data_IF_737551501100
#
_entry.id   IF_737551501100
#
_cell.length_a   1.000
_cell.length_b   1.000
_cell.length_c   1.000
_cell.angle_alpha   90.00
_cell.angle_beta   90.00
_cell.angle_gamma   90.00
#
_symmetry.space_group_name_H-M   'P 1'
#
loop_
_entity.id
_entity.type
_entity.pdbx_description
1 polymer ?
#
# COMPACT_ATOMS: atom_id res chain seq x y z
N UNK A 1 -10.03 -23.09 -18.97
CA UNK A 1 -8.59 -21.95 -19.06
C UNK A 1 -9.21 -20.26 -18.55
N UNK A 2 -8.60 -20.24 -17.78
CA UNK A 2 -8.69 -18.73 -16.95
C UNK A 2 -8.41 -17.14 -18.01
N UNK A 3 -8.97 -16.46 -18.85
CA UNK A 3 -8.75 -15.60 -19.43
C UNK A 3 -7.22 -14.95 -19.01
N UNK A 4 -6.19 -14.44 -19.79
CA UNK A 4 -5.22 -13.89 -19.91
C UNK A 4 -5.19 -13.23 -18.96
N UNK A 5 -5.98 -11.87 -18.64
CA UNK A 5 -6.09 -10.51 -17.48
C UNK A 5 -6.50 -11.56 -16.09
N UNK A 6 -7.25 -12.56 -15.90
CA UNK A 6 -6.96 -13.21 -14.20
C UNK A 6 -5.69 -13.45 -14.32
N UNK A 7 -4.81 -14.09 -14.99
CA UNK A 7 -3.93 -14.47 -13.94
C UNK A 7 -2.73 -12.99 -13.95
N UNK A 8 -2.73 -12.06 -14.80
CA UNK A 8 -2.27 -10.97 -14.24
C UNK A 8 -2.87 -10.06 -13.32
N UNK A 9 -4.06 -10.35 -12.93
CA UNK A 9 -4.72 -9.84 -11.91
C UNK A 9 -3.98 -10.38 -10.28
N UNK A 10 -4.02 -11.78 -10.58
CA UNK A 10 -3.63 -12.38 -9.59
C UNK A 10 -2.42 -12.53 -9.02
N UNK A 11 -1.21 -12.16 -10.20
CA UNK A 11 0.05 -12.23 -9.81
C UNK A 11 0.19 -10.88 -9.32
N UNK A 12 -0.34 -10.15 -9.94
CA UNK A 12 -0.16 -8.40 -9.28
C UNK A 12 -0.44 -8.38 -7.85
N UNK A 13 -1.53 -9.27 -7.36
CA UNK A 13 -1.85 -9.28 -5.85
C UNK A 13 -0.86 -10.25 -4.99
N UNK A 14 -0.62 -11.55 -5.68
CA UNK A 14 0.33 -11.93 -4.59
C UNK A 14 1.34 -11.09 -4.84
N UNK A 15 1.88 -9.92 -5.47
CA UNK A 15 3.09 -9.42 -4.99
C UNK A 15 2.98 -8.30 -4.11
N UNK A 16 2.22 -7.87 -4.47
CA UNK A 16 1.30 -6.67 -3.32
C UNK A 16 1.61 -7.76 -1.69
N UNK A 17 1.16 -8.78 -1.62
CA UNK A 17 1.44 -9.36 -0.25
C UNK A 17 2.45 -9.91 -0.08
N UNK A 18 3.56 -10.26 -0.86
CA UNK A 18 4.67 -10.84 -0.75
C UNK A 18 5.03 -9.29 -0.22
N UNK A 19 5.16 -7.91 -0.90
CA UNK A 19 5.88 -7.05 -0.34
C UNK A 19 5.70 -6.66 1.01
N UNK A 20 4.01 -6.29 1.29
CA UNK A 20 3.85 -6.22 2.63
C UNK A 20 4.13 -7.50 3.66
N UNK A 21 4.41 -8.45 3.35
CA UNK A 21 4.87 -9.67 4.30
C UNK A 21 7.14 -9.54 4.01
N UNK A 22 7.49 -8.67 3.21
CA UNK A 22 9.02 -8.61 3.01
C UNK A 22 9.02 -6.92 4.24
N UNK A 23 8.38 -6.16 3.77
CA UNK A 23 8.62 -4.85 4.79
C UNK A 23 7.70 -4.66 6.54
N UNK A 24 7.31 -5.91 6.72
CA UNK A 24 7.11 -6.91 7.94
C UNK A 24 8.19 -7.50 8.18
N UNK A 25 8.72 -8.50 7.31
CA UNK A 25 10.18 -8.68 8.56
C UNK A 25 11.00 -8.22 8.00
N UNK A 26 11.53 -6.81 7.20
CA UNK A 26 12.20 -5.76 7.29
C UNK A 26 11.93 -5.13 8.77
N UNK A 27 10.66 -4.40 9.33
CA UNK A 27 10.38 -4.22 10.19
C UNK A 27 11.47 -4.28 11.47
N UNK A 28 10.50 -6.08 11.53
CA UNK A 28 10.74 -6.78 12.45
C UNK A 28 11.92 -6.75 12.91
N UNK A 29 12.88 -7.13 11.55
CA UNK A 29 14.64 -6.72 12.01
C UNK A 29 14.82 -5.86 12.51
N UNK A 30 14.63 -4.40 12.16
CA UNK A 30 14.77 -3.29 12.46
C UNK A 30 15.18 -3.15 13.87
N UNK A 31 13.59 -3.65 14.46
CA UNK A 31 13.02 -3.24 15.95
C UNK A 31 14.86 -4.46 16.70
N UNK A 32 14.42 -5.74 16.35
CA UNK A 32 15.78 -6.53 17.18
C UNK A 32 17.39 -5.96 17.22
N UNK A 33 17.91 -5.02 15.91
CA UNK A 33 19.51 -4.41 16.00
C UNK A 33 18.87 -3.12 16.74
N UNK A 34 18.39 -2.76 16.71
CA UNK A 34 17.69 -1.49 17.72
C UNK A 34 17.86 -1.68 19.16
N UNK A 35 17.67 -3.14 19.59
CA UNK A 35 18.07 -3.27 20.62
C UNK A 35 19.06 -4.02 20.98
N UNK A 36 19.93 -4.81 20.21
CA UNK A 36 21.11 -5.07 21.07
C UNK A 36 22.05 -3.65 20.28
N UNK A 37 21.77 -2.87 19.62
CA UNK A 37 22.54 -1.79 19.79
C UNK A 37 22.69 -0.90 21.08
N UNK A 38 21.43 -0.69 21.24
CA UNK A 38 21.26 -0.03 22.73
C UNK A 38 21.64 -1.05 23.95
N UNK A 39 21.61 -2.14 23.57
CA UNK A 39 22.11 -3.06 24.94
C UNK A 39 23.94 -2.78 25.19
N UNK A 40 24.25 -3.29 23.98
CA UNK A 40 25.96 -2.70 23.19
C UNK A 40 26.11 -1.36 24.00
N UNK A 41 25.34 -0.56 23.50
CA UNK A 41 25.74 1.12 24.47
C UNK A 41 25.37 0.85 25.98
N UNK A 42 24.40 0.18 26.07
CA UNK A 42 24.25 0.13 28.13
C UNK A 42 25.50 -0.49 28.37
N UNK A 43 26.24 -1.28 28.00
CA UNK A 43 27.47 -2.11 28.25
C UNK A 43 28.48 -0.97 28.28
N UNK A 44 28.92 -0.74 27.35
CA UNK A 44 30.03 0.20 27.00
C UNK A 44 29.99 1.28 27.83
N UNK A 45 28.11 1.62 28.38
CA UNK A 45 28.83 3.04 29.14
C UNK A 45 28.62 2.73 30.53
N UNK A 46 28.37 1.53 31.62
CA UNK A 46 28.56 1.16 32.53
C UNK A 46 29.35 0.20 32.45
N UNK A 47 30.04 -0.19 31.58
CA UNK A 47 31.56 -1.30 31.74
C UNK A 47 32.48 -0.60 31.95
N UNK A 48 32.31 1.15 31.80
CA UNK A 48 33.85 1.93 32.48
C UNK A 48 34.75 2.06 32.23
N UNK A 49 35.42 0.77 32.12
CA UNK A 49 37.21 0.91 31.71
C UNK A 49 37.24 -0.33 30.55
N UNK A 50 38.60 -0.19 29.88
CA UNK A 50 39.28 -1.28 29.26
C UNK A 50 39.28 -1.78 27.98
N UNK A 51 38.12 -1.20 27.03
CA UNK A 51 38.47 -1.11 25.53
C UNK A 51 39.09 0.45 25.38
N UNK A 52 40.12 0.95 25.44
CA UNK A 52 41.21 1.39 24.39
C UNK A 52 41.90 0.47 23.75
N UNK A 53 40.86 0.63 22.49
CA UNK A 53 41.35 0.14 21.09
C UNK A 53 40.36 1.41 20.49
N UNK A 54 41.34 1.72 19.72
CA UNK A 54 41.03 2.88 18.40
C UNK A 54 40.09 2.53 17.51
N UNK A 55 38.66 2.06 18.03
CA UNK A 55 37.49 1.74 16.88
C UNK A 55 36.94 2.85 16.86
N UNK A 56 36.66 2.93 15.32
CA UNK A 56 35.78 4.19 14.82
C UNK A 56 33.93 3.95 15.66
N UNK A 57 33.78 2.81 16.07
CA UNK A 57 32.45 1.60 16.63
C UNK A 57 32.59 0.68 17.49
N UNK A 58 31.87 1.21 18.32
CA UNK A 58 31.49 0.38 19.68
C UNK A 58 31.57 -1.67 19.69
N UNK A 59 32.24 -1.72 20.10
CA UNK A 59 32.20 -3.42 19.77
C UNK A 59 31.22 -4.14 19.47
N UNK A 60 30.58 -4.63 18.24
CA UNK A 60 29.36 -5.33 17.94
C UNK A 60 27.88 -4.82 18.14
N UNK A 61 27.97 -3.36 17.40
CA UNK A 61 27.35 -2.15 17.13
C UNK A 61 27.49 -1.79 16.02
N UNK A 62 26.51 -1.03 15.26
CA UNK A 62 26.93 0.13 14.37
C UNK A 62 26.83 1.08 14.65
N UNK A 63 27.15 1.37 15.98
CA UNK A 63 26.78 2.65 17.08
C UNK A 63 28.73 3.36 16.76
N UNK A 64 28.56 4.38 16.05
CA UNK A 64 30.01 5.06 15.83
C UNK A 64 30.32 5.69 17.43
N UNK A 65 31.69 5.31 17.52
CA UNK A 65 31.96 5.72 19.04
C UNK A 65 32.67 7.38 19.26
N UNK A 66 31.73 8.57 18.06
CA UNK A 66 31.93 9.53 17.95
C UNK A 66 31.24 10.30 18.96
N UNK A 67 31.04 11.33 19.39
CA UNK A 67 29.94 12.33 20.14
C UNK A 67 29.01 12.77 19.44
N UNK A 68 27.67 12.02 19.78
CA UNK A 68 26.47 11.75 18.59
C UNK A 68 26.08 10.87 17.52
N UNK A 69 27.47 10.06 17.72
CA UNK A 69 27.16 8.68 17.13
C UNK A 69 26.18 7.87 16.91
N UNK A 70 25.74 7.60 18.72
CA UNK A 70 24.84 6.66 19.21
C UNK A 70 23.33 7.42 19.00
N UNK A 71 23.17 8.47 19.20
CA UNK A 71 22.02 9.82 18.64
C UNK A 71 21.24 9.54 16.85
N UNK A 72 22.59 9.66 15.76
CA UNK A 72 22.31 9.16 14.83
C UNK A 72 22.32 8.22 14.48
N UNK A 73 22.96 7.06 14.68
CA UNK A 73 21.94 5.33 14.53
C UNK A 73 21.09 5.42 14.98
N UNK A 74 20.52 5.15 16.67
CA UNK A 74 18.99 5.55 16.83
C UNK A 74 18.22 6.34 15.52
N UNK A 75 18.15 7.50 15.60
CA UNK A 75 17.74 8.12 14.39
C UNK A 75 17.55 7.26 12.84
N UNK A 76 18.72 7.02 12.07
CA UNK A 76 18.55 6.32 11.41
C UNK A 76 17.71 4.91 11.43
N UNK A 77 17.77 3.95 12.27
CA UNK A 77 16.96 2.85 12.21
C UNK A 77 15.62 3.36 12.52
N UNK A 78 15.37 4.30 13.20
CA UNK A 78 13.63 5.17 13.49
C UNK A 78 12.95 5.76 12.19
N UNK A 79 13.91 6.29 11.37
CA UNK A 79 13.48 7.02 10.25
C UNK A 79 13.24 5.51 9.15
N UNK A 80 13.93 4.48 9.00
CA UNK A 80 13.55 3.22 8.19
C UNK A 80 12.66 2.92 9.00
N UNK A 81 12.16 2.62 9.99
CA UNK A 81 11.11 1.84 10.22
C UNK A 81 9.38 2.90 10.09
N UNK A 82 10.08 4.23 10.54
CA UNK A 82 9.09 4.87 10.00
C UNK A 82 8.73 4.79 8.27
N UNK A 83 9.42 4.86 7.52
CA UNK A 83 9.79 4.80 5.76
C UNK A 83 8.48 3.33 5.97
N UNK A 84 9.15 2.39 6.57
CA UNK A 84 8.39 1.16 6.26
C UNK A 84 6.73 0.35 6.63
N UNK A 85 6.20 1.52 7.34
CA UNK A 85 5.32 1.54 7.99
C UNK A 85 4.24 2.27 6.92
N UNK A 86 4.76 3.69 6.30
CA UNK A 86 4.69 4.49 5.48
C UNK A 86 4.43 3.62 4.41
N UNK A 87 5.13 2.83 3.82
CA UNK A 87 5.20 2.12 2.61
C UNK A 87 3.83 0.94 2.99
N UNK A 88 3.79 0.16 4.32
CA UNK A 88 3.06 -0.17 4.28
C UNK A 88 1.60 0.12 4.20
N UNK A 89 0.99 1.38 4.70
CA UNK A 89 0.36 1.91 4.84
C UNK A 89 -0.20 2.04 2.98
N UNK A 90 0.54 2.55 2.72
CA UNK A 90 0.72 2.46 1.03
C UNK A 90 0.56 1.70 0.11
N UNK A 91 0.94 0.40 0.40
CA UNK A 91 0.34 -1.34 0.01
C UNK A 91 -0.82 -1.48 0.52
N UNK A 92 -1.32 -1.04 1.75
CA UNK A 92 -2.87 -1.19 2.11
C UNK A 92 -3.92 -0.35 1.44
N UNK A 93 -3.56 0.95 0.22
CA UNK A 93 -4.07 1.81 0.19
C UNK A 93 -4.99 2.86 1.21
N UNK A 94 -5.00 2.66 2.44
CA UNK A 94 -5.62 3.69 3.23
C UNK A 94 -4.81 4.46 4.43
N UNK A 95 -4.21 5.81 4.15
CA UNK A 95 -6.01 6.63 3.54
C UNK A 95 -5.32 6.80 2.44
N UNK A 96 -5.85 6.53 1.21
CA UNK A 96 -5.63 7.60 -0.08
C UNK A 96 -5.32 9.08 -0.79
N UNK A 97 -6.20 9.34 0.18
CA UNK A 97 -6.73 10.93 0.31
C UNK A 97 -5.39 11.22 0.61
N UNK A 98 -4.64 10.96 1.62
CA UNK A 98 -3.58 11.04 1.92
C UNK A 98 -2.51 11.56 1.21
N UNK A 99 -2.05 9.71 0.86
CA UNK A 99 -0.92 9.86 -0.06
C UNK A 99 -0.80 10.83 -1.30
N UNK A 100 -2.43 11.09 -2.01
CA UNK A 100 -2.70 11.82 -3.25
C UNK A 100 -2.38 13.23 -2.69
N UNK A 101 -2.48 13.45 -1.57
CA UNK A 101 -2.41 15.18 -1.10
C UNK A 101 -0.87 15.55 -0.56
N UNK A 102 -0.42 14.80 -0.14
CA UNK A 102 1.25 15.08 0.64
C UNK A 102 2.42 14.44 -0.05
N UNK A 103 2.17 13.36 -0.47
CA UNK A 103 2.92 11.98 -1.39
C UNK A 103 2.84 11.56 -2.49
N UNK A 104 2.30 12.26 -3.61
CA UNK A 104 1.91 12.11 -5.07
C UNK A 104 2.68 11.16 -5.60
N UNK A 105 4.14 10.88 -5.19
CA UNK A 105 4.56 9.67 -5.90
C UNK A 105 4.32 8.53 -5.26
N UNK A 106 3.80 7.97 -3.91
CA UNK A 106 2.77 7.24 -3.66
C UNK A 106 1.13 7.00 -3.88
N UNK A 107 0.72 8.10 -4.55
CA UNK A 107 -0.68 8.48 -4.78
C UNK A 107 -1.13 7.75 -6.03
N UNK A 108 -2.96 7.73 -6.08
CA UNK A 108 -3.11 6.52 -7.01
C UNK A 108 -2.64 7.24 -8.84
N UNK A 109 -2.41 7.97 -8.88
CA UNK A 109 -1.60 8.44 -9.89
C UNK A 109 -0.20 7.71 -10.46
N UNK A 110 0.70 7.58 -9.61
CA UNK A 110 1.75 7.13 -9.71
C UNK A 110 1.65 5.56 -9.90
N UNK A 111 2.37 4.44 -10.71
CA UNK A 111 2.78 3.51 -10.53
C UNK A 111 3.65 2.83 -9.16
N UNK A 112 3.44 1.68 -9.52
CA UNK A 112 4.09 0.23 -8.01
C UNK A 112 5.95 0.74 -8.27
N UNK A 113 6.26 1.05 -9.51
CA UNK A 113 7.85 1.37 -9.67
C UNK A 113 8.23 2.36 -8.54
N UNK A 114 7.79 3.18 -8.18
CA UNK A 114 8.17 4.01 -7.27
C UNK A 114 8.16 3.60 -6.03
N UNK A 115 7.48 2.84 -5.30
CA UNK A 115 7.46 2.07 -4.26
C UNK A 115 8.43 1.19 -4.36
N UNK A 116 8.66 0.55 -5.77
CA UNK A 116 9.69 -0.34 -5.46
C UNK A 116 11.14 -0.26 -5.23
N UNK A 117 11.15 1.03 -5.89
CA UNK A 117 12.90 2.05 -5.81
C UNK A 117 12.93 2.67 -3.99
N UNK A 118 11.78 2.71 -3.65
CA UNK A 118 11.88 2.58 -1.85
C UNK A 118 12.34 1.79 -1.01
N UNK A 119 11.81 0.85 -2.03
CA UNK A 119 11.61 -0.37 -0.90
C UNK A 119 13.35 -0.74 -1.40
N UNK A 120 13.62 -0.95 -2.38
CA UNK A 120 15.07 -0.99 -3.05
C UNK A 120 15.99 -0.68 -2.47
N UNK A 121 15.75 0.71 -1.82
CA UNK A 121 16.31 1.48 -1.00
C UNK A 121 16.77 1.66 0.17
N UNK A 122 15.60 0.86 0.67
CA UNK A 122 15.41 0.18 2.09
C UNK A 122 16.27 -0.74 2.37
N UNK A 123 16.07 -1.94 1.63
CA UNK A 123 17.18 -2.93 1.52
C UNK A 123 18.35 -2.61 1.45
N UNK A 124 18.88 -1.97 0.63
CA UNK A 124 20.16 -1.43 0.42
C UNK A 124 21.21 -0.73 1.99
N UNK A 125 19.85 0.42 2.06
CA UNK A 125 20.60 0.76 3.51
C UNK A 125 20.39 -0.14 4.69
N UNK A 126 19.38 -0.92 4.77
CA UNK A 126 19.73 -2.03 6.09
C UNK A 126 20.98 -2.73 5.46
N UNK A 127 21.16 -3.62 4.33
CA UNK A 127 22.36 -3.94 4.33
C UNK A 127 24.04 -3.17 4.31
N UNK A 128 23.75 -1.81 4.05
CA UNK A 128 25.39 -1.46 3.88
C UNK A 128 25.27 -1.11 5.53
N UNK A 129 24.89 -1.79 6.38
CA UNK A 129 24.97 -1.86 8.07
C UNK A 129 25.59 -3.14 8.19
N UNK A 130 26.58 -3.79 8.44
CA UNK A 130 27.13 -4.67 8.95
C UNK A 130 25.89 -5.01 10.37
N UNK A 131 25.11 -6.24 9.83
CA UNK A 131 23.75 -6.54 10.69
C UNK A 131 23.62 -7.79 11.08
N UNK A 132 22.87 -8.87 11.84
CA UNK A 132 22.93 -9.95 11.88
C UNK A 132 22.56 -10.96 10.59
N UNK A 133 22.60 -12.32 10.83
CA UNK A 133 21.73 -12.87 9.67
C UNK A 133 20.47 -12.63 9.27
N UNK A 134 19.72 -12.60 10.38
CA UNK A 134 17.87 -12.36 10.07
C UNK A 134 18.12 -10.98 9.58
N UNK A 135 18.80 -10.22 9.90
CA UNK A 135 18.10 -8.71 9.24
C UNK A 135 19.11 -8.37 7.91
N UNK A 136 20.36 -9.39 7.73
CA UNK A 136 20.94 -9.22 6.14
C UNK A 136 20.05 -9.94 5.42
N UNK A 137 19.00 -11.57 5.85
CA UNK A 137 18.10 -11.96 4.55
C UNK A 137 16.79 -11.04 4.45
N UNK A 138 16.24 -10.29 5.68
CA UNK A 138 15.32 -10.10 5.53
C UNK A 138 15.65 -8.75 4.36
N UNK A 139 16.55 -7.95 4.11
CA UNK A 139 16.75 -6.83 3.86
C UNK A 139 17.45 -7.85 2.42
N UNK A 140 17.97 -8.45 2.28
CA UNK A 140 18.13 -8.82 0.36
C UNK A 140 16.59 -9.11 -0.20
N UNK A 141 15.67 -9.91 0.40
CA UNK A 141 14.51 -10.15 0.50
C UNK A 141 13.66 -9.59 -0.48
N UNK A 142 13.77 -8.06 0.67
CA UNK A 142 13.02 -6.32 0.45
C UNK A 142 13.89 -6.28 -0.77
N UNK A 143 15.06 -6.27 -0.84
CA UNK A 143 15.68 -5.66 -2.28
C UNK A 143 15.11 -6.66 -3.48
N UNK A 144 14.90 -7.38 -3.22
CA UNK A 144 14.72 -8.50 -4.35
C UNK A 144 13.18 -8.09 -4.82
N UNK A 145 12.12 -8.13 -4.07
CA UNK A 145 10.52 -7.59 -4.71
C UNK A 145 10.47 -5.76 -4.47
N UNK A 146 11.82 -5.14 -3.89
CA UNK A 146 12.12 -4.24 -4.64
C UNK A 146 12.11 -3.78 -6.07
N UNK A 147 13.11 -4.45 -6.64
CA UNK A 147 13.44 -4.60 -7.48
C UNK A 147 12.66 -5.30 -9.03
N UNK A 148 11.61 -6.50 -8.36
CA UNK A 148 10.38 -6.95 -8.88
C UNK A 148 9.00 -5.98 -9.12
N UNK A 149 9.20 -5.14 -7.79
CA UNK A 149 8.16 -4.15 -8.28
C UNK A 149 8.39 -2.60 -8.96
N UNK A 150 9.87 -2.60 -9.28
CA UNK A 150 10.52 -1.49 -10.03
C UNK A 150 9.96 -1.92 -11.77
N UNK A 151 10.53 -3.52 -11.67
CA UNK A 151 9.91 -3.93 -13.22
C UNK A 151 8.69 -4.03 -13.64
N UNK A 152 7.85 -4.57 -13.05
CA UNK A 152 6.68 -4.34 -12.72
C UNK A 152 5.94 -3.01 -12.87
N UNK A 153 6.52 -1.95 -12.36
CA UNK A 153 5.90 -0.44 -12.60
C UNK A 153 6.59 0.15 -13.58
N UNK A 154 7.88 -0.62 -14.25
CA UNK A 154 8.51 0.18 -15.59
C UNK A 154 7.78 -0.69 -17.05
N UNK A 155 6.94 -2.22 -16.61
CA UNK A 155 6.33 -2.60 -18.08
C UNK A 155 4.69 -2.45 -17.59
N UNK A 156 4.59 -1.73 -16.72
CA UNK A 156 2.71 -1.84 -16.61
C UNK A 156 2.27 -0.35 -16.36
N UNK A 157 3.32 0.46 -15.97
CA UNK A 157 3.34 2.17 -15.79
C UNK A 157 2.08 2.39 -15.22
N UNK A 158 1.21 3.58 -15.27
CA UNK A 158 0.02 3.94 -14.82
C UNK A 158 -1.50 2.85 -14.72
N UNK A 159 -1.16 1.80 -15.71
CA UNK A 159 -2.49 1.25 -15.74
C UNK A 159 -2.32 -0.04 -14.99
N UNK A 160 -1.29 -0.06 -13.78
CA UNK A 160 -1.09 -1.12 -12.73
C UNK A 160 -2.43 -0.60 -11.80
N UNK A 161 -2.05 0.65 -11.15
CA UNK A 161 -3.33 0.82 -10.26
C UNK A 161 -4.51 0.77 -10.00
N UNK A 162 -4.81 1.18 -11.32
CA UNK A 162 -6.65 1.03 -11.78
C UNK A 162 -6.77 -0.51 -11.88
N UNK A 163 -5.91 -1.05 -11.97
CA UNK A 163 -6.11 -2.93 -12.19
C UNK A 163 -5.92 -3.46 -10.93
N UNK A 164 -5.07 -2.91 -10.06
CA UNK A 164 -5.35 -3.54 -8.47
C UNK A 164 -6.03 -2.91 -7.30
N UNK A 165 -7.07 -2.46 -8.06
CA UNK A 165 -8.29 -1.84 -7.13
C UNK A 165 -9.28 -3.13 -6.95
N UNK A 166 -9.22 -3.57 -5.46
CA UNK A 166 -10.49 -4.25 -4.93
C UNK A 166 -11.44 -3.52 -4.89
N UNK A 167 -11.65 -1.90 -4.56
CA UNK A 167 -12.28 -1.02 -4.50
C UNK A 167 -12.90 -0.95 -6.33
N UNK A 168 -12.49 -1.10 -7.45
CA UNK A 168 -13.01 -1.52 -8.57
C UNK A 168 -13.91 -2.97 -8.81
N UNK A 169 -13.33 -3.78 -8.42
CA UNK A 169 -14.73 -4.81 -8.08
C UNK A 169 -15.74 -4.48 -6.93
N UNK A 170 -15.62 -3.57 -6.32
CA UNK A 170 -16.76 -2.94 -5.40
C UNK A 170 -17.54 -2.80 -6.33
N UNK A 171 -16.53 -1.19 -6.86
CA UNK A 171 -17.47 -0.36 -7.87
C UNK A 171 -17.96 -0.61 -8.85
N UNK A 172 -17.56 -1.69 -9.52
CA UNK A 172 -18.13 -2.57 -10.31
C UNK A 172 -19.68 -3.65 -9.64
N UNK A 173 -19.46 -4.06 -8.67
CA UNK A 173 -20.68 -5.07 -8.18
C UNK A 173 -21.86 -4.11 -7.85
N UNK A 174 -20.99 -2.97 -7.27
CA UNK A 174 -22.48 -1.75 -7.32
C UNK A 174 -22.94 -0.83 -8.07
N UNK A 175 -22.24 -1.21 -9.59
CA UNK A 175 -22.90 -0.58 -10.83
C UNK A 175 -24.17 -2.09 -11.24
N UNK A 176 -23.41 -3.22 -11.16
CA UNK A 176 -23.90 -4.14 -11.74
C UNK A 176 -25.46 -4.50 -10.65
N UNK A 177 -24.95 -4.42 -9.16
CA UNK A 177 -26.43 -4.80 -8.11
C UNK A 177 -27.17 -3.19 -8.80
N UNK A 178 -26.93 -1.70 -8.84
CA UNK A 178 -27.67 -1.24 -9.23
C UNK A 178 -28.60 -1.18 -10.81
N UNK A 179 -28.15 -1.92 -11.78
CA UNK A 179 -28.55 -1.83 -13.05
C UNK A 179 -29.68 -3.42 -12.91
N UNK A 180 -29.26 -4.26 -12.49
CA UNK A 180 -30.29 -5.17 -11.96
C UNK A 180 -31.37 -4.75 -11.20
N UNK A 181 -31.30 -3.77 -10.43
CA UNK A 181 -32.26 -3.18 -9.53
C UNK A 181 -33.07 -2.05 -10.27
N UNK A 182 -32.46 -1.82 -11.09
CA UNK A 182 -33.27 -1.04 -12.10
C UNK A 182 -34.18 -1.65 -13.35
N UNK A 183 -33.52 -2.61 -13.62
CA UNK A 183 -33.89 -3.39 -14.90
C UNK A 183 -35.33 -4.69 -14.54
N UNK A 184 -35.67 -5.03 -12.70
CA UNK A 184 -35.96 -5.71 -12.34
C UNK A 184 -37.79 -4.22 -11.61
N UNK A 185 -37.05 -2.98 -11.39
CA UNK A 185 -38.27 -2.09 -11.79
C UNK A 185 -39.27 -1.83 -12.89
N UNK A 186 -37.81 -1.39 -13.98
CA UNK A 186 -38.71 -1.69 -15.11
C UNK A 186 -39.62 -2.87 -15.85
N UNK A 187 -39.45 -4.10 -15.22
CA UNK A 187 -40.09 -4.93 -15.73
C UNK A 187 -41.18 -5.46 -14.83
N UNK A 188 -41.22 -4.96 -13.56
CA UNK A 188 -42.13 -4.79 -12.99
C UNK A 188 -43.67 -3.81 -13.10
N UNK A 189 -42.53 -2.39 -13.73
CA UNK A 189 -43.63 -1.68 -13.80
C UNK A 189 -44.50 -1.78 -15.35
N UNK A 190 -43.51 -2.69 -16.30
CA UNK A 190 -44.08 -2.81 -17.54
C UNK A 190 -45.46 -4.16 -17.57
N UNK A 191 -44.81 -5.13 -16.61
CA UNK A 191 -46.14 -6.02 -15.93
C UNK A 191 -47.47 -5.47 -15.58
N UNK A 192 -46.94 -4.12 -14.45
CA UNK A 192 -48.22 -3.27 -14.16
C UNK A 192 -49.21 -2.94 -15.35
N UNK A 193 -48.50 -2.07 -16.17
CA UNK A 193 -48.81 -1.54 -17.12
C UNK A 193 -49.70 -2.18 -18.25
N UNK A 194 -49.11 -3.61 -18.63
CA UNK A 194 -50.60 -4.52 -19.51
C UNK A 194 -51.12 -5.01 -18.49
N UNK A 195 -50.96 -5.95 -17.41
CA UNK A 195 -51.94 -6.16 -16.65
C UNK A 195 -53.01 -5.19 -16.33
N UNK A 196 -53.15 -3.53 -16.43
CA UNK A 196 -53.99 -2.77 -16.13
C UNK A 196 -54.45 -2.77 -17.64
N UNK A 197 -54.08 -2.56 -18.17
CA UNK A 197 -54.03 -2.64 -19.75
C UNK A 197 -55.47 -3.59 -20.09
N UNK A 198 -54.99 -4.91 -19.86
CA UNK A 198 -55.79 -6.21 -19.87
C UNK A 198 -56.69 -5.57 -19.21
N UNK A 199 -56.99 -5.53 -18.29
CA UNK A 199 -58.32 -4.85 -17.16
C UNK A 199 -58.78 -4.06 -17.50
N UNK A 200 -58.84 -3.47 -18.79
CA UNK A 200 -59.95 -2.51 -18.88
C UNK A 200 -59.60 -0.56 -18.22
N UNK A 201 -58.66 -1.25 -17.06
CA UNK A 201 -58.37 0.88 -16.33
C UNK A 201 -57.65 1.20 -17.26
N UNK A 202 -58.33 1.67 -18.12
CA UNK A 202 -57.80 2.89 -18.72
C UNK A 202 -57.06 4.08 -17.29
N UNK A 203 -55.71 3.91 -17.57
CA UNK A 203 -55.22 5.23 -16.89
C UNK A 203 -55.77 6.43 -16.96
N UNK A 204 -56.33 6.91 -16.62
CA UNK A 204 -57.13 8.30 -17.15
C UNK A 204 -55.72 9.70 -17.50
N UNK A 205 -55.18 9.92 -18.39
CA UNK A 205 -54.29 10.80 -18.34
C UNK A 205 -54.60 11.74 -17.53
N UNK A 206 -53.65 12.58 -17.34
CA UNK A 206 -53.62 13.67 -16.18
C UNK A 206 -54.11 14.92 -17.59
N UNK A 207 -55.13 15.15 -17.50
CA UNK A 207 -55.63 16.34 -18.50
C UNK A 207 -54.57 17.37 -18.52
N UNK A 208 -54.00 17.71 -19.44
CA UNK A 208 -53.50 19.13 -19.92
C UNK A 208 -53.78 20.39 -19.66
N UNK A 209 -53.27 21.51 -19.11
CA UNK A 209 -54.12 22.33 -18.11
C UNK A 209 -53.39 23.49 -19.17
N UNK A 210 -53.46 23.91 -20.22
CA UNK A 210 -53.34 25.11 -21.05
C UNK A 210 -55.05 25.52 -20.55
N UNK A 211 -54.97 26.92 -19.90
CA UNK A 211 -54.15 28.23 -20.37
C UNK A 211 -54.76 29.30 -20.04
N UNK A 212 -54.24 30.57 -19.72
CA UNK A 212 -54.93 31.75 -19.67
C UNK A 212 -55.19 33.24 -18.65
N UNK A 213 -54.32 33.61 -18.06
CA UNK A 213 -54.69 35.19 -18.36
C UNK A 213 -55.50 36.15 -17.44
N UNK A 214 -55.19 37.49 -16.90
CA UNK A 214 -55.47 38.62 -16.57
C UNK A 214 -56.39 38.82 -15.39
N UNK A 215 -55.54 39.48 -13.98
CA UNK A 215 -55.75 40.57 -14.15
C UNK A 215 -54.86 41.36 -13.36
#
# INVERSE_FOLDING_TARGET
MLPAKAYVFISLNAVRVISIIALLLVFSSSILVMVDDIEAVNVFTNGGSNSTINSAYIQNSTVPNQPGGVFWAVLNRLLIMAQTVVLIFSELGWPIAFFDTYFPVLGSNFGVGALGVMQCLIGASVLSHFVQVFPLVSGFFLFSIGCLNILIGLIFREHVKSTRSVLSFRDRAEDVLSSLDNAKETSFSKYRMDRDAEMGLSVKEPDAAHTHTST
#
